data_IF_237032443973
#
_entry.id   IF_237032443973
#
_cell.length_a   1.000
_cell.length_b   1.000
_cell.length_c   1.000
_cell.angle_alpha   90.00
_cell.angle_beta   90.00
_cell.angle_gamma   90.00
#
_symmetry.space_group_name_H-M   'P 1'
#
loop_
_entity.id
_entity.type
_entity.pdbx_description
1 polymer ?
#
# COMPACT_ATOMS: atom_id res chain seq x y z
N UNK A 1 29.72 -21.45 41.32
CA UNK A 1 28.14 -21.19 41.29
C UNK A 1 27.72 -20.04 39.85
N UNK A 2 27.77 -21.33 38.87
CA UNK A 2 28.05 -20.34 37.67
C UNK A 2 26.24 -20.06 37.18
N UNK A 3 25.87 -19.05 36.66
CA UNK A 3 24.76 -18.48 36.43
C UNK A 3 24.78 -18.82 34.59
N UNK A 4 23.66 -19.58 34.42
CA UNK A 4 23.26 -19.87 33.14
C UNK A 4 22.97 -18.70 32.26
N UNK A 5 23.65 -18.48 31.17
CA UNK A 5 23.27 -16.94 30.38
C UNK A 5 21.77 -17.67 29.68
N UNK A 6 20.42 -17.26 29.76
CA UNK A 6 19.53 -18.39 29.18
C UNK A 6 19.52 -17.52 27.96
N UNK A 7 19.91 -18.08 26.59
CA UNK A 7 20.01 -17.27 25.34
C UNK A 7 18.85 -16.92 24.66
N UNK A 8 18.58 -16.01 24.59
CA UNK A 8 17.47 -15.04 23.45
C UNK A 8 16.46 -16.24 22.74
N UNK A 9 15.46 -16.12 22.76
CA UNK A 9 14.41 -16.33 22.66
C UNK A 9 14.25 -17.26 21.63
N UNK A 10 13.10 -18.37 21.56
CA UNK A 10 13.27 -19.53 20.75
C UNK A 10 11.37 -18.67 20.64
N UNK A 11 10.90 -17.92 19.70
CA UNK A 11 9.59 -17.35 19.70
C UNK A 11 9.56 -18.82 18.41
N UNK A 12 8.24 -18.95 18.18
CA UNK A 12 8.11 -19.97 17.18
C UNK A 12 7.57 -18.75 16.02
N UNK A 13 7.91 -18.73 14.78
CA UNK A 13 8.22 -17.83 13.86
C UNK A 13 6.30 -18.75 13.08
N UNK A 14 5.24 -18.18 13.25
CA UNK A 14 4.14 -18.57 12.45
C UNK A 14 3.99 -19.03 11.20
N UNK A 15 5.32 -18.74 10.34
CA UNK A 15 5.96 -19.25 8.89
C UNK A 15 7.04 -19.70 8.64
N UNK A 16 7.38 -20.81 8.89
CA UNK A 16 8.64 -21.54 8.52
C UNK A 16 9.31 -20.81 7.12
N UNK A 17 10.38 -19.80 7.26
CA UNK A 17 11.07 -19.64 6.20
C UNK A 17 11.22 -17.89 5.89
N UNK A 18 10.28 -17.54 7.01
CA UNK A 18 10.37 -16.02 6.69
C UNK A 18 11.57 -15.36 7.79
N UNK A 19 12.68 -15.77 7.36
CA UNK A 19 14.22 -15.42 7.92
C UNK A 19 14.57 -14.03 7.99
N UNK A 20 13.81 -13.54 7.02
CA UNK A 20 14.40 -11.96 6.86
C UNK A 20 13.39 -10.44 6.35
N UNK A 21 12.55 -10.01 7.94
CA UNK A 21 11.61 -9.15 7.46
C UNK A 21 12.14 -7.62 6.78
N UNK A 22 13.19 -7.71 6.53
CA UNK A 22 13.46 -6.34 4.86
C UNK A 22 12.96 -6.93 4.24
N UNK A 23 13.27 -8.46 3.55
CA UNK A 23 12.83 -9.09 2.54
C UNK A 23 11.17 -9.19 2.39
N UNK A 24 10.46 -8.97 3.57
CA UNK A 24 9.12 -9.64 3.59
C UNK A 24 8.53 -8.16 3.63
N UNK A 25 8.66 -6.89 4.37
CA UNK A 25 8.43 -5.69 3.95
C UNK A 25 8.74 -4.81 2.60
N UNK A 26 9.91 -5.45 1.79
CA UNK A 26 10.30 -5.20 0.78
C UNK A 26 8.83 -6.09 -0.29
N UNK A 27 8.89 -6.40 -0.23
CA UNK A 27 7.48 -7.67 -1.13
C UNK A 27 6.13 -6.81 -0.95
N UNK A 28 5.39 -6.77 0.35
CA UNK A 28 4.54 -5.98 1.04
C UNK A 28 4.44 -5.24 0.44
N UNK A 29 5.35 -3.82 0.44
CA UNK A 29 5.38 -2.63 -0.06
C UNK A 29 4.93 -2.93 -1.86
N UNK A 30 5.98 -3.31 -3.03
CA UNK A 30 6.23 -3.34 -3.90
C UNK A 30 4.73 -4.40 -4.25
N UNK A 31 4.21 -4.88 -3.91
CA UNK A 31 2.97 -5.28 -4.21
C UNK A 31 1.71 -4.23 -4.20
N UNK A 32 1.61 -3.70 -2.55
CA UNK A 32 0.93 -2.64 -2.28
C UNK A 32 0.83 -1.64 -3.28
N UNK A 33 2.19 -0.97 -4.11
CA UNK A 33 2.48 -0.45 -5.37
C UNK A 33 2.03 -0.85 -6.53
N UNK A 34 2.17 -1.87 -6.90
CA UNK A 34 1.56 -2.35 -7.99
C UNK A 34 -0.46 -2.62 -7.70
N UNK A 35 -0.88 -3.29 -6.72
CA UNK A 35 -2.05 -2.78 -6.04
C UNK A 35 -2.82 -0.95 -6.35
N UNK A 36 -1.59 -0.09 -6.15
CA UNK A 36 -2.39 1.26 -5.96
C UNK A 36 -2.48 1.08 -7.57
N UNK A 37 -1.70 1.39 -8.45
CA UNK A 37 -1.47 1.23 -9.78
C UNK A 37 -2.23 0.14 -10.29
N UNK A 38 -2.54 -0.47 -10.24
CA UNK A 38 -4.00 -1.34 -11.08
C UNK A 38 -5.24 -0.76 -10.82
N UNK A 39 -5.09 -0.11 -9.43
CA UNK A 39 -6.56 0.62 -9.34
C UNK A 39 -6.51 2.34 -10.23
N UNK A 40 -5.69 2.60 -10.33
CA UNK A 40 -5.39 3.87 -11.05
C UNK A 40 -5.88 3.30 -12.36
N UNK A 41 -4.81 1.83 -12.73
CA UNK A 41 -5.52 1.86 -14.15
C UNK A 41 -7.07 1.35 -14.39
N UNK A 42 -7.27 0.64 -13.58
CA UNK A 42 -8.78 0.54 -13.88
C UNK A 42 -10.05 1.44 -13.71
N UNK A 43 -9.44 3.02 -13.07
CA UNK A 43 -10.25 4.02 -13.14
C UNK A 43 -9.95 4.93 -14.50
N UNK A 44 -8.51 4.65 -14.87
CA UNK A 44 -8.08 5.44 -16.32
C UNK A 44 -8.74 4.90 -17.71
N UNK A 45 -8.73 3.71 -17.50
CA UNK A 45 -8.75 2.44 -18.72
C UNK A 45 -10.34 2.01 -19.02
N UNK A 46 -10.73 1.67 -17.53
CA UNK A 46 -12.13 1.02 -17.34
C UNK A 46 -13.26 1.63 -16.81
N UNK A 47 -13.07 2.20 -16.03
CA UNK A 47 -14.19 3.42 -15.76
C UNK A 47 -14.41 4.71 -16.48
N UNK A 48 -13.12 5.40 -16.62
CA UNK A 48 -12.41 6.49 -17.47
C UNK A 48 -12.87 7.56 -16.26
N UNK A 49 -12.19 8.52 -16.04
CA UNK A 49 -12.26 10.09 -15.38
C UNK A 49 -13.86 10.30 -15.02
N UNK A 50 -14.53 10.39 -16.05
CA UNK A 50 -16.32 10.64 -15.76
C UNK A 50 -16.87 9.31 -15.21
N UNK A 51 -16.22 8.30 -15.32
CA UNK A 51 -17.13 7.31 -14.45
C UNK A 51 -16.63 7.13 -13.04
N UNK A 52 -15.59 7.54 -12.93
CA UNK A 52 -14.87 7.17 -11.55
C UNK A 52 -15.84 8.70 -10.70
N UNK A 53 -15.90 9.78 -11.40
CA UNK A 53 -16.78 11.14 -10.77
C UNK A 53 -18.03 10.52 -10.47
N UNK A 54 -18.74 10.21 -11.58
CA UNK A 54 -20.38 9.26 -10.88
C UNK A 54 -19.74 8.05 -9.99
N UNK A 55 -18.87 7.22 -9.71
CA UNK A 55 -18.84 6.60 -8.64
C UNK A 55 -18.66 7.58 -7.44
N UNK A 56 -18.10 8.67 -7.63
CA UNK A 56 -17.71 9.61 -5.80
C UNK A 56 -18.66 10.10 -5.81
N UNK A 57 -20.02 10.64 -6.77
CA UNK A 57 -21.17 11.27 -6.86
C UNK A 57 -22.16 9.93 -5.75
N UNK A 58 -21.88 8.80 -6.18
CA UNK A 58 -22.92 7.66 -5.85
C UNK A 58 -22.47 7.76 -4.37
N UNK A 59 -21.30 7.96 -4.17
CA UNK A 59 -20.76 7.77 -2.00
C UNK A 59 -21.06 8.85 -1.48
N UNK A 60 -21.82 10.31 -2.17
CA UNK A 60 -21.91 11.47 -1.41
C UNK A 60 -20.63 12.54 -1.50
N UNK A 61 -19.52 11.74 -2.69
CA UNK A 61 -18.59 12.30 -2.23
C UNK A 61 -18.47 13.73 -3.46
N UNK A 62 -17.83 14.78 -2.84
CA UNK A 62 -17.42 16.09 -4.55
C UNK A 62 -16.91 15.12 -5.37
N UNK A 63 -17.69 15.00 -6.75
CA UNK A 63 -16.76 14.41 -7.83
C UNK A 63 -15.59 15.17 -8.23
N UNK A 64 -14.82 16.46 -8.32
CA UNK A 64 -13.37 16.58 -7.83
C UNK A 64 -12.23 15.62 -7.35
N UNK A 65 -12.84 15.47 -5.99
CA UNK A 65 -11.84 14.17 -5.35
C UNK A 65 -11.79 13.41 -6.13
N UNK A 66 -12.65 12.45 -7.41
CA UNK A 66 -12.23 11.64 -8.08
C UNK A 66 -10.73 11.85 -8.80
N UNK A 67 -10.50 13.05 -9.25
CA UNK A 67 -9.08 13.74 -9.99
C UNK A 67 -8.36 12.96 -8.61
N UNK A 68 -7.83 13.90 -7.70
CA UNK A 68 -7.16 13.78 -6.93
C UNK A 68 -6.72 12.53 -6.05
N UNK A 69 -7.44 11.57 -5.94
CA UNK A 69 -7.59 9.73 -5.60
C UNK A 69 -6.64 9.79 -6.50
N UNK A 70 -7.38 9.75 -8.25
CA UNK A 70 -6.77 8.75 -9.49
C UNK A 70 -5.29 9.45 -9.32
N UNK A 71 -4.72 10.71 -9.41
CA UNK A 71 -3.38 10.96 -8.84
C UNK A 71 -2.28 10.47 -8.04
N UNK A 72 -3.16 10.19 -6.29
CA UNK A 72 -2.78 9.89 -5.38
C UNK A 72 -2.35 8.43 -5.64
N UNK A 73 -3.15 7.74 -5.93
CA UNK A 73 -2.87 6.20 -6.50
C UNK A 73 -1.78 6.04 -7.43
N UNK A 74 -1.80 7.08 -8.36
CA UNK A 74 -0.78 6.77 -9.45
C UNK A 74 0.79 7.17 -9.03
N UNK A 75 0.47 8.13 -8.11
CA UNK A 75 2.22 8.59 -7.95
C UNK A 75 2.39 7.86 -6.54
N UNK A 76 1.72 7.82 -5.77
CA UNK A 76 1.88 6.67 -4.33
C UNK A 76 2.47 5.40 -5.02
N UNK A 77 1.18 4.87 -5.61
CA UNK A 77 1.83 3.26 -6.29
C UNK A 77 3.30 3.31 -7.02
N UNK A 78 3.65 4.45 -7.74
CA UNK A 78 5.15 4.43 -7.79
C UNK A 78 6.11 4.99 -7.14
N UNK A 79 5.77 5.73 -6.19
CA UNK A 79 6.43 6.26 -4.70
C UNK A 79 6.79 5.18 -3.96
N UNK A 80 6.03 4.40 -3.81
CA UNK A 80 6.10 2.52 -3.04
C UNK A 80 6.78 1.87 -3.45
N UNK A 81 6.61 1.54 -4.86
CA UNK A 81 7.48 0.72 -5.73
C UNK A 81 8.92 1.33 -5.85
N UNK A 82 9.41 2.71 -6.08
CA UNK A 82 10.51 3.22 -5.74
C UNK A 82 11.40 3.62 -4.70
N UNK A 83 10.24 3.11 -3.66
CA UNK A 83 10.54 3.08 -2.25
C UNK A 83 11.29 4.79 -1.84
N UNK A 84 10.45 5.70 -1.89
CA UNK A 84 10.56 7.19 -1.81
C UNK A 84 9.60 7.19 -0.55
N UNK A 85 10.00 8.01 0.30
CA UNK A 85 9.12 8.38 1.63
C UNK A 85 7.79 6.92 2.25
N UNK A 86 8.42 5.91 1.96
CA UNK A 86 7.80 5.02 1.94
C UNK A 86 6.44 4.89 3.45
N UNK A 87 6.86 5.60 4.77
CA UNK A 87 6.10 6.00 5.44
C UNK A 87 4.88 7.35 5.53
N UNK A 88 5.26 7.72 4.78
CA UNK A 88 4.26 8.67 4.54
C UNK A 88 3.55 9.08 3.77
N UNK A 89 4.25 8.22 1.94
CA UNK A 89 3.11 7.64 1.12
C UNK A 89 2.22 6.52 1.66
N UNK A 90 2.67 5.37 2.16
CA UNK A 90 2.03 4.04 3.22
C UNK A 90 0.43 5.48 3.85
N UNK A 91 0.94 6.14 4.78
CA UNK A 91 0.03 6.27 5.70
C UNK A 91 -1.05 7.75 4.54
N UNK A 92 -0.73 8.21 3.68
CA UNK A 92 -1.41 9.22 2.59
C UNK A 92 -2.38 8.23 2.24
N UNK A 93 -1.84 7.10 1.78
CA UNK A 93 -2.87 5.86 1.05
C UNK A 93 -3.48 5.05 1.29
N UNK A 94 -3.29 4.70 2.69
CA UNK A 94 -4.56 4.41 3.85
C UNK A 94 -5.79 4.74 3.62
N UNK A 95 -6.33 5.79 3.91
CA UNK A 95 -8.17 6.55 3.52
C UNK A 95 -7.87 6.61 1.75
N UNK A 96 -7.33 6.17 0.74
CA UNK A 96 -7.59 6.58 -0.52
C UNK A 96 -7.61 5.85 -1.44
N UNK A 97 -7.99 4.01 -1.00
CA UNK A 97 -8.48 3.34 -1.94
C UNK A 97 -9.87 2.68 -1.24
N UNK A 98 -10.83 3.86 -2.12
CA UNK A 98 -12.22 3.71 -2.24
C UNK A 98 -13.10 2.23 -2.74
#
# INVERSE_FOLDING_TARGET
>A
MTYATASTTDRPSLVDGVTNANLAATILRVSLGILFLAHAGLKLFVFTPAGTVGYFASLGLPGPLAYLVIAAELFGGIALILGAYTRWVSLALVPILP
#
